data_IF_153196853465
#
_entry.id   IF_153196853465
#
_cell.length_a   1.000
_cell.length_b   1.000
_cell.length_c   1.000
_cell.angle_alpha   90.00
_cell.angle_beta   90.00
_cell.angle_gamma   90.00
#
_symmetry.space_group_name_H-M   'P 1'
#
loop_
_entity.id
_entity.type
_entity.pdbx_description
1 polymer ?
#
# COMPACT_ATOMS: atom_id res chain seq x y z
N UNK A 1 -18.92 -26.06 1.13
CA UNK A 1 -18.89 -24.16 -0.30
C UNK A 1 -18.20 -23.61 0.69
N UNK A 2 -17.17 -23.68 1.11
CA UNK A 2 -16.78 -22.72 2.70
C UNK A 2 -15.20 -22.87 2.39
N UNK A 3 -14.47 -23.95 1.62
CA UNK A 3 -12.66 -24.05 1.34
C UNK A 3 -12.38 -23.45 0.47
N UNK A 4 -12.84 -22.16 -0.40
CA UNK A 4 -12.08 -21.91 -1.23
C UNK A 4 -11.64 -20.23 -1.36
N UNK A 5 -11.96 -19.36 -0.08
CA UNK A 5 -11.77 -18.29 -0.24
C UNK A 5 -10.28 -18.03 0.12
N UNK A 6 -9.73 -17.66 -0.99
CA UNK A 6 -8.14 -16.78 -1.12
C UNK A 6 -8.03 -16.19 -0.10
N UNK A 7 -9.25 -15.16 0.29
CA UNK A 7 -8.78 -13.71 0.83
C UNK A 7 -8.22 -14.83 2.74
N UNK A 8 -8.68 -15.72 3.24
CA UNK A 8 -8.55 -16.12 4.09
C UNK A 8 -6.68 -17.21 3.62
N UNK A 9 -7.08 -18.31 2.83
CA UNK A 9 -5.98 -19.29 2.80
C UNK A 9 -5.14 -18.23 2.47
N UNK A 10 -4.98 -17.54 1.44
CA UNK A 10 -3.60 -16.72 1.20
C UNK A 10 -3.24 -15.72 1.76
N UNK A 11 -3.77 -15.04 2.82
CA UNK A 11 -3.33 -13.97 3.71
C UNK A 11 -2.08 -14.19 4.17
N UNK A 12 -1.87 -15.01 5.14
CA UNK A 12 -0.31 -15.17 5.19
C UNK A 12 0.74 -15.25 3.82
N UNK A 13 0.47 -15.39 3.39
CA UNK A 13 1.48 -15.71 1.94
C UNK A 13 1.43 -13.85 1.39
N UNK A 14 0.46 -13.18 1.48
CA UNK A 14 0.19 -11.83 0.70
C UNK A 14 0.76 -11.01 1.32
N UNK A 15 0.53 -11.10 2.94
CA UNK A 15 1.36 -10.41 4.02
C UNK A 15 2.96 -11.01 4.03
N UNK A 16 3.68 -11.85 3.67
CA UNK A 16 4.81 -11.98 2.99
C UNK A 16 5.45 -11.50 2.18
N UNK A 17 4.61 -11.06 0.86
CA UNK A 17 4.52 -10.43 -0.54
C UNK A 17 4.47 -8.83 -0.18
N UNK A 18 3.63 -8.37 0.51
CA UNK A 18 3.40 -7.05 1.22
C UNK A 18 4.87 -6.47 1.30
N UNK A 19 5.29 -7.24 2.81
CA UNK A 19 6.25 -7.27 3.79
C UNK A 19 7.77 -6.88 2.93
N UNK A 20 7.96 -7.72 1.76
CA UNK A 20 9.23 -7.74 1.20
C UNK A 20 9.11 -6.50 0.32
N UNK A 21 7.60 -6.11 -0.21
CA UNK A 21 7.20 -5.26 -1.27
C UNK A 21 7.05 -3.83 -0.50
N UNK A 22 7.47 -3.59 0.64
CA UNK A 22 7.37 -2.60 1.43
C UNK A 22 8.51 -1.66 1.85
N UNK A 23 9.52 -2.91 2.06
CA UNK A 23 10.93 -2.29 2.40
C UNK A 23 12.38 -2.80 0.88
N UNK A 24 11.79 -3.36 0.23
CA UNK A 24 13.34 -3.77 -0.50
C UNK A 24 13.08 -2.87 -1.76
N UNK A 25 13.84 -2.17 -2.15
CA UNK A 25 13.88 -0.48 -3.01
C UNK A 25 14.67 -1.17 -4.44
N UNK A 26 14.98 -2.54 -4.38
CA UNK A 26 15.72 -2.97 -5.61
C UNK A 26 14.79 -4.42 -6.46
N UNK A 27 14.71 -4.59 -7.52
CA UNK A 27 15.02 -3.95 -8.29
C UNK A 27 13.84 -3.13 -8.62
N UNK A 28 14.15 -2.13 -9.25
CA UNK A 28 13.18 -0.91 -9.41
C UNK A 28 12.98 -0.06 -11.14
N UNK A 29 11.90 -0.20 -11.12
CA UNK A 29 11.76 0.81 -12.60
C UNK A 29 10.75 1.91 -12.29
N UNK A 30 11.61 3.04 -12.91
CA UNK A 30 11.07 4.61 -12.28
C UNK A 30 10.44 5.42 -13.48
N UNK A 31 10.11 4.77 -14.17
CA UNK A 31 8.99 5.44 -15.38
C UNK A 31 9.47 6.94 -15.26
N UNK A 32 10.25 7.67 -15.22
CA UNK A 32 10.93 8.92 -15.24
C UNK A 32 11.03 9.25 -16.89
N UNK A 33 10.72 10.64 -17.07
CA UNK A 33 11.14 11.53 -18.11
C UNK A 33 12.23 12.28 -18.04
N UNK A 34 13.29 11.84 -17.92
CA UNK A 34 14.44 12.82 -18.28
C UNK A 34 14.04 14.18 -19.01
N UNK A 35 14.62 15.30 -17.98
CA UNK A 35 15.01 16.53 -19.31
C UNK A 35 15.86 16.84 -18.87
N UNK A 36 17.04 16.79 -18.47
CA UNK A 36 18.45 16.66 -19.38
C UNK A 36 19.33 15.91 -18.81
N UNK A 37 20.38 15.35 -19.29
CA UNK A 37 21.62 14.17 -19.15
C UNK A 37 21.60 14.11 -17.62
N UNK A 38 21.96 15.43 -16.59
CA UNK A 38 21.78 15.62 -15.22
C UNK A 38 20.42 15.35 -14.42
N UNK A 39 19.28 15.17 -15.19
CA UNK A 39 17.85 14.82 -14.63
C UNK A 39 18.11 13.44 -14.48
N UNK A 40 18.88 12.62 -13.22
CA UNK A 40 19.10 11.29 -12.95
C UNK A 40 18.08 11.11 -11.87
N UNK A 41 17.56 11.47 -10.91
CA UNK A 41 16.93 10.88 -9.87
C UNK A 41 16.97 9.83 -9.68
N UNK A 42 17.26 9.18 -8.41
CA UNK A 42 16.67 7.91 -7.52
C UNK A 42 15.32 7.64 -7.32
N UNK A 43 14.77 6.83 -7.54
CA UNK A 43 13.18 6.50 -7.27
C UNK A 43 12.77 7.03 -5.83
N UNK A 44 13.52 6.62 -4.56
CA UNK A 44 13.40 6.95 -3.44
C UNK A 44 13.78 8.71 -3.39
N UNK A 45 13.85 9.52 -4.44
CA UNK A 45 14.23 11.29 -4.47
C UNK A 45 12.68 11.69 -5.09
N UNK A 46 12.30 10.66 -6.05
CA UNK A 46 10.77 11.41 -6.95
C UNK A 46 9.84 11.01 -5.92
N UNK A 47 10.00 9.41 -6.04
CA UNK A 47 8.53 8.88 -5.00
C UNK A 47 8.97 8.02 -3.63
N UNK A 48 9.20 9.15 -2.62
CA UNK A 48 9.60 8.50 -1.47
C UNK A 48 8.71 7.54 -0.52
N UNK A 49 7.74 7.57 -1.13
CA UNK A 49 6.43 6.86 -0.50
C UNK A 49 5.93 5.63 -0.83
N UNK A 50 6.63 5.23 -2.11
CA UNK A 50 6.65 3.97 -3.33
C UNK A 50 7.57 4.08 -4.21
N UNK A 51 8.84 3.69 -3.19
CA UNK A 51 10.16 3.36 -4.28
C UNK A 51 10.28 1.77 -3.58
N UNK A 52 9.84 0.80 -2.95
CA UNK A 52 10.11 -0.09 -2.12
C UNK A 52 9.60 -1.05 -2.96
N UNK A 53 8.93 -1.24 -4.12
CA UNK A 53 8.54 -1.83 -5.21
C UNK A 53 8.92 -2.23 -6.80
N UNK A 54 9.26 -3.15 -7.06
CA UNK A 54 9.56 -2.74 -8.72
C UNK A 54 8.93 -1.57 -9.51
N UNK A 55 7.89 -1.11 -8.91
CA UNK A 55 7.87 0.66 -9.76
C UNK A 55 6.57 0.84 -8.63
N UNK A 56 6.81 2.28 -9.10
CA UNK A 56 5.39 3.23 -8.52
C UNK A 56 3.90 2.42 -8.20
N UNK A 57 3.44 1.78 -9.16
CA UNK A 57 2.13 1.54 -9.18
C UNK A 57 1.92 0.38 -8.25
N UNK A 58 3.06 -0.81 -8.65
CA UNK A 58 3.07 -2.20 -7.48
C UNK A 58 3.39 -1.50 -6.91
N UNK A 59 3.28 -0.79 -6.24
CA UNK A 59 3.80 0.11 -4.32
C UNK A 59 2.38 0.41 -3.85
N UNK A 60 2.04 1.07 -4.24
CA UNK A 60 0.80 1.44 -4.29
C UNK A 60 -0.20 0.22 -4.36
N UNK A 61 -0.20 -1.13 -4.93
CA UNK A 61 -1.28 -1.85 -4.91
C UNK A 61 -0.59 -2.74 -3.51
N UNK A 62 0.80 -2.74 -2.92
CA UNK A 62 1.14 -3.52 -2.24
C UNK A 62 0.96 -2.77 -0.61
N UNK A 63 0.86 -1.13 -0.73
CA UNK A 63 0.36 -0.75 0.47
C UNK A 63 -1.57 -0.95 0.54
N UNK A 64 -1.91 -0.74 -0.15
CA UNK A 64 -3.94 -0.92 -0.58
C UNK A 64 -3.73 -2.52 0.06
N UNK A 65 -2.77 -3.86 -0.48
CA UNK A 65 -3.47 -4.81 -0.10
C UNK A 65 -2.94 -5.07 1.66
N UNK A 66 -1.83 -4.28 1.89
CA UNK A 66 -1.36 -4.13 3.37
C UNK A 66 -2.31 -3.63 4.28
N UNK A 67 -2.89 -2.88 3.58
CA UNK A 67 -3.98 -1.92 4.43
C UNK A 67 -5.43 -2.68 4.36
N UNK A 68 -5.82 -3.31 3.34
CA UNK A 68 -6.79 -4.48 2.87
C UNK A 68 -6.71 -5.56 4.14
N UNK A 69 -5.44 -6.10 4.41
CA UNK A 69 -5.17 -7.18 5.55
C UNK A 69 -5.64 -6.67 6.90
N UNK A 70 -5.19 -5.55 6.85
CA UNK A 70 -5.48 -4.74 8.34
C UNK A 70 -6.97 -4.58 8.58
N UNK A 71 -7.74 -4.99 7.74
CA UNK A 71 -9.34 -4.97 7.59
C UNK A 71 -9.87 -3.54 7.40
N UNK A 72 -9.15 -2.08 6.81
CA UNK A 72 -9.67 -1.38 6.39
C UNK A 72 -10.69 -0.85 5.42
N UNK A 73 -11.71 -1.94 5.17
CA UNK A 73 -12.98 -1.35 4.57
C UNK A 73 -14.03 -2.21 5.20
N UNK A 74 -14.91 -1.07 5.85
CA UNK A 74 -16.51 -1.68 5.99
C UNK A 74 -17.02 -1.20 4.86
N UNK A 75 -18.04 -2.43 4.46
CA UNK A 75 -18.93 -1.78 3.53
C UNK A 75 -18.13 -2.03 1.78
N UNK A 76 -17.16 -2.53 1.45
CA UNK A 76 -16.85 -2.37 0.06
C UNK A 76 -17.58 -3.99 -0.32
N UNK A 77 -18.21 -4.02 -1.20
CA UNK A 77 -19.13 -4.69 -2.01
C UNK A 77 -18.04 -6.41 -2.00
N UNK A 78 -16.56 -6.52 -2.09
CA UNK A 78 -15.94 -7.29 -1.73
C UNK A 78 -14.93 -7.94 -0.53
N UNK A 79 -15.37 -6.57 0.40
CA UNK A 79 -15.28 -7.15 1.99
C UNK A 79 -16.95 -8.29 1.98
N UNK A 80 -15.99 -9.46 2.28
CA UNK A 80 -17.12 -10.48 2.60
C UNK A 80 -16.82 -10.00 4.32
N UNK A 81 -17.80 -10.65 4.89
CA UNK A 81 -17.56 -10.79 6.16
C UNK A 81 -15.96 -10.95 6.56
N UNK A 82 -14.78 -10.76 7.64
CA UNK A 82 -14.14 -11.02 8.01
C UNK A 82 -14.25 -12.76 8.67
N UNK A 83 -13.52 -13.61 8.36
CA UNK A 83 -13.85 -14.89 9.23
C UNK A 83 -14.23 -15.11 10.39
N UNK A 84 -15.25 -15.60 10.76
CA UNK A 84 -15.43 -15.49 12.25
C UNK A 84 -14.21 -16.11 13.14
N UNK A 85 -13.61 -15.69 13.75
CA UNK A 85 -12.22 -15.71 15.01
C UNK A 85 -11.28 -14.98 15.06
N UNK A 86 -11.44 -14.07 13.84
CA UNK A 86 -10.30 -12.70 14.41
C UNK A 86 -10.25 -12.22 15.14
N UNK A 87 -9.85 -12.83 16.66
CA UNK A 87 -9.54 -12.24 17.64
C UNK A 87 -8.28 -11.56 18.36
N UNK A 88 -8.00 -11.02 18.52
CA UNK A 88 -7.10 -9.61 19.62
C UNK A 88 -6.19 -8.95 18.35
N UNK A 89 -6.82 -7.70 17.86
CA UNK A 89 -6.23 -6.62 17.91
C UNK A 89 -6.79 -5.44 17.17
N UNK A 90 -7.76 -5.47 16.36
CA UNK A 90 -8.51 -4.44 16.04
C UNK A 90 -9.87 -5.71 14.89
N UNK A 91 -11.10 -5.09 14.87
CA UNK A 91 -12.22 -5.75 14.38
C UNK A 91 -11.82 -6.29 12.87
N UNK A 92 -11.68 -7.56 12.61
CA UNK A 92 -11.91 -7.46 11.23
C UNK A 92 -10.01 -8.38 10.28
N UNK A 93 -9.12 -7.80 10.94
CA UNK A 93 -7.66 -8.25 10.45
C UNK A 93 -7.95 -10.02 9.84
N UNK A 94 -7.17 -9.93 8.28
CA UNK A 94 -7.24 -11.36 7.80
C UNK A 94 -6.01 -12.31 8.06
N UNK A 95 -5.27 -11.74 8.83
CA UNK A 95 -3.82 -11.55 9.69
C UNK A 95 -3.44 -11.92 10.72
N UNK A 96 -2.32 -12.78 11.34
CA UNK A 96 -2.21 -12.47 13.19
C UNK A 96 -1.78 -11.48 13.65
N UNK A 97 -2.12 -11.07 14.36
CA UNK A 97 -1.70 -9.75 15.82
C UNK A 97 -0.78 -9.26 15.41
N UNK A 98 0.58 -10.07 15.27
CA UNK A 98 2.39 -10.19 15.02
C UNK A 98 2.15 -9.54 13.63
N UNK A 99 1.91 -10.28 12.55
CA UNK A 99 1.92 -9.78 11.11
C UNK A 99 0.98 -8.71 10.75
N UNK A 100 -0.23 -8.42 11.34
CA UNK A 100 -0.65 -7.18 11.81
C UNK A 100 0.15 -6.11 11.95
N UNK A 101 0.94 -6.02 13.12
CA UNK A 101 1.89 -4.92 13.65
C UNK A 101 3.15 -4.78 12.73
N UNK A 102 3.66 -5.74 12.20
CA UNK A 102 4.66 -5.67 11.28
C UNK A 102 4.34 -4.84 9.54
N UNK A 103 2.88 -5.49 9.12
CA UNK A 103 2.25 -4.26 8.23
C UNK A 103 1.84 -3.10 8.49
N UNK A 104 1.30 -2.56 9.66
CA UNK A 104 1.44 -1.74 10.30
C UNK A 104 2.65 -0.88 9.88
N UNK A 105 3.74 -1.30 10.62
CA UNK A 105 5.03 -0.30 10.73
C UNK A 105 5.54 -0.22 9.28
N UNK A 106 5.47 -1.40 8.67
CA UNK A 106 5.95 -1.00 7.26
C UNK A 106 5.38 0.03 6.74
N UNK A 107 3.67 -0.09 6.31
CA UNK A 107 2.35 0.68 5.68
C UNK A 107 3.45 2.88 6.14
N UNK A 108 3.61 3.13 7.73
CA UNK A 108 4.03 3.73 8.42
C UNK A 108 5.01 4.62 8.16
N UNK A 109 6.56 3.63 8.16
CA UNK A 109 7.46 4.11 7.48
C UNK A 109 7.23 4.75 6.17
N UNK A 110 6.33 4.34 5.37
CA UNK A 110 6.40 4.30 3.99
C UNK A 110 5.14 6.03 3.58
N UNK A 111 4.13 5.68 4.32
CA UNK A 111 3.50 6.95 3.92
C UNK A 111 3.48 7.77 5.43
N UNK A 112 4.21 8.44 5.36
CA UNK A 112 4.51 9.91 6.38
C UNK A 112 4.02 11.27 5.56
N UNK A 113 3.95 11.77 6.46
CA UNK A 113 3.27 13.33 5.86
C UNK A 113 4.12 14.16 4.90
N UNK A 114 5.09 13.65 5.54
CA UNK A 114 7.00 14.31 4.79
C UNK A 114 6.98 13.59 3.29
N UNK A 115 7.24 12.34 3.22
CA UNK A 115 6.88 11.48 1.82
C UNK A 115 5.71 12.07 0.99
N UNK A 116 4.38 11.61 2.05
CA UNK A 116 3.62 12.01 0.94
C UNK A 116 3.19 13.73 0.35
N UNK A 117 3.82 14.57 1.09
CA UNK A 117 4.15 15.99 0.38
C UNK A 117 5.07 15.73 -0.94
N UNK A 118 5.79 14.97 -0.94
CA UNK A 118 6.52 15.21 -1.88
C UNK A 118 5.98 14.02 -3.71
N UNK A 119 4.88 13.18 -3.31
CA UNK A 119 4.25 12.55 -4.42
C UNK A 119 3.11 12.87 -4.55
N UNK A 120 2.59 13.81 -3.89
CA UNK A 120 1.63 15.54 -4.25
C UNK A 120 2.59 15.89 -5.00
N UNK A 121 3.16 16.53 -4.73
CA UNK A 121 3.85 17.69 -5.59
C UNK A 121 4.56 16.85 -7.04
N UNK A 122 5.13 16.06 -6.97
CA UNK A 122 5.43 15.36 -8.35
C UNK A 122 3.49 15.23 -9.10
N UNK A 123 2.46 14.83 -8.69
CA UNK A 123 1.63 14.15 -9.58
C UNK A 123 0.80 15.93 -9.73
N UNK A 124 0.92 16.69 -9.05
CA UNK A 124 0.63 18.36 -9.42
C UNK A 124 1.73 19.03 -10.91
N UNK A 125 3.34 18.01 -10.56
CA UNK A 125 3.56 18.68 -12.02
C UNK A 125 3.55 18.19 -13.05
N UNK A 126 2.94 16.75 -12.60
CA UNK A 126 3.19 15.77 -13.79
C UNK A 126 1.71 15.04 -14.11
N UNK A 127 0.80 16.09 -14.19
CA UNK A 127 -0.82 15.49 -14.47
C UNK A 127 -1.09 14.49 -14.81
N UNK A 128 -0.82 13.97 -16.54
CA UNK A 128 -0.99 12.75 -17.17
C UNK A 128 -0.40 11.46 -16.46
N UNK A 129 0.76 11.58 -15.73
CA UNK A 129 1.31 10.27 -15.39
C UNK A 129 0.30 9.38 -14.23
N UNK A 130 0.82 7.98 -14.50
CA UNK A 130 -0.02 6.62 -13.72
C UNK A 130 -1.28 6.76 -14.29
N UNK A 131 -1.41 7.91 -14.90
CA UNK A 131 -3.32 7.98 -15.42
C UNK A 131 -3.43 6.42 -16.33
N UNK A 132 -4.86 5.70 -16.33
CA UNK A 132 -5.61 5.99 -15.29
C UNK A 132 -5.69 4.96 -14.05
N UNK A 133 -4.75 3.86 -14.16
CA UNK A 133 -4.83 3.01 -13.57
C UNK A 133 -4.40 3.32 -11.73
N UNK A 134 -3.32 4.25 -12.25
CA UNK A 134 -2.39 4.17 -10.64
C UNK A 134 -3.08 5.43 -10.06
N UNK A 135 -3.88 6.18 -10.40
CA UNK A 135 -5.13 7.07 -9.69
C UNK A 135 -5.97 6.39 -9.15
N UNK A 136 -6.36 5.45 -9.76
CA UNK A 136 -7.35 4.88 -9.07
C UNK A 136 -6.89 4.42 -7.90
N UNK A 137 -6.33 3.20 -8.56
CA UNK A 137 -5.81 2.57 -6.97
C UNK A 137 -5.10 3.30 -6.17
N UNK A 138 -4.26 4.73 -6.10
CA UNK A 138 -3.84 5.62 -5.13
C UNK A 138 -5.10 5.98 -3.85
N UNK A 139 -6.31 6.25 -5.41
CA UNK A 139 -7.51 6.86 -4.37
C UNK A 139 -8.18 5.95 -3.85
N UNK A 140 -7.76 4.25 -3.72
CA UNK A 140 -8.12 3.64 -3.07
C UNK A 140 -7.89 2.97 -2.05
N UNK A 141 -6.41 3.60 -2.15
CA UNK A 141 -4.91 2.83 -0.89
C UNK A 141 -5.81 4.74 0.23
N UNK A 142 -6.24 5.37 0.01
CA UNK A 142 -7.01 6.32 0.36
C UNK A 142 -7.97 6.39 1.19
N UNK A 143 -9.09 5.84 0.36
CA UNK A 143 -10.09 5.46 1.00
C UNK A 143 -10.05 4.40 2.44
N UNK A 144 -9.32 3.23 1.39
CA UNK A 144 -8.86 2.19 2.74
C UNK A 144 -8.22 2.66 4.39
N UNK A 145 -6.98 3.71 3.72
CA UNK A 145 -6.46 4.12 4.81
C UNK A 145 -7.45 5.17 5.61
N UNK A 146 -8.40 6.23 5.33
CA UNK A 146 -8.53 6.71 5.89
C UNK A 146 -10.26 6.02 6.87
N UNK A 147 -10.56 5.28 6.14
CA UNK A 147 -11.41 3.90 6.97
C UNK A 147 -11.13 3.20 7.95
N UNK A 148 -9.66 3.24 8.28
CA UNK A 148 -8.77 2.27 9.01
C UNK A 148 -9.22 3.24 10.40
N UNK A 149 -9.24 2.52 11.42
CA UNK A 149 -9.36 2.55 13.31
C UNK A 149 -8.11 3.16 13.53
N UNK A 150 -6.60 2.80 12.77
CA UNK A 150 -4.98 3.25 13.13
C UNK A 150 -5.22 4.75 13.17
N UNK A 151 -4.41 4.94 14.12
CA UNK A 151 -4.00 6.93 14.28
C UNK A 151 -3.05 7.26 13.03
N UNK A 152 -3.77 8.06 12.31
CA UNK A 152 -2.88 8.66 11.15
C UNK A 152 -1.51 9.56 11.61
N UNK A 153 -0.92 9.13 10.98
CA UNK A 153 0.88 9.69 10.91
C UNK A 153 0.45 11.20 11.00
N UNK A 154 1.49 11.67 12.21
CA UNK A 154 0.98 13.48 12.44
C UNK A 154 1.93 14.12 11.12
#
# INVERSE_FOLDING_TARGET
MMDNDLRVQAAPDYAAVVLGNLSEPYPHSAHHTQMSAEDQPTPEQIHPAFYTSFDWHSCVHMHWLGASLLGGTPGSPLAGAAPAGASDGGAAAWVDGPTAVKVREAIGANLTAAKLAVERDYLLANPSWERPYGWAWLMRLAATCSASSDAQPA
#
